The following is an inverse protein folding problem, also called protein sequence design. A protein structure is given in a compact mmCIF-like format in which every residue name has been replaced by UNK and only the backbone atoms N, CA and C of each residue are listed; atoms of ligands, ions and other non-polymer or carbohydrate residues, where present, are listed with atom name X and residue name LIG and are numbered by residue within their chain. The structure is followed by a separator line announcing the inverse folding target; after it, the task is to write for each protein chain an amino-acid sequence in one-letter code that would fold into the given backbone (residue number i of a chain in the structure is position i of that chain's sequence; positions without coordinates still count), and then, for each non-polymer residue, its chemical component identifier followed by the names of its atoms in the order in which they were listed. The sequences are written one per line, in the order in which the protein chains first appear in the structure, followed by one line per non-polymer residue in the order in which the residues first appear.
data_IF_854314281080
#
_entry.id   IF_854314281080
#
_cell.length_a   1.000
_cell.length_b   1.000
_cell.length_c   1.000
_cell.angle_alpha   90.00
_cell.angle_beta   90.00
_cell.angle_gamma   90.00
#
_symmetry.space_group_name_H-M   'P 1'
#
loop_
_entity.id
_entity.type
_entity.pdbx_description
1 polymer ?
#
# COMPACT_ATOMS: atom_id res chain seq x y z
N UNK A 1 -15.44 12.62 -7.78
CA UNK A 1 -16.63 11.82 -7.44
C UNK A 1 -16.81 11.43 -5.90
N UNK A 2 -17.64 11.68 -5.27
CA UNK A 2 -17.68 12.04 -3.70
C UNK A 2 -17.37 10.87 -2.97
N UNK A 3 -17.36 9.98 -3.20
CA UNK A 3 -16.72 8.36 -2.38
C UNK A 3 -15.46 7.70 -2.90
N UNK A 4 -14.74 8.39 -3.04
CA UNK A 4 -13.15 7.79 -3.18
C UNK A 4 -12.36 7.66 -1.92
N UNK A 5 -11.90 7.00 -2.35
CA UNK A 5 -10.68 6.50 -0.68
C UNK A 5 -9.99 7.94 -0.45
N UNK A 6 -9.89 8.07 0.96
CA UNK A 6 -9.12 9.36 1.36
C UNK A 6 -7.56 8.76 1.47
N UNK A 7 -7.01 9.47 0.37
CA UNK A 7 -5.47 9.28 0.89
C UNK A 7 -4.63 10.15 1.20
N UNK A 8 -3.51 10.61 2.06
CA UNK A 8 -3.08 11.88 2.42
C UNK A 8 -2.25 12.49 1.48
N UNK A 9 -1.75 11.41 0.51
CA UNK A 9 -0.58 11.85 -0.16
C UNK A 9 -1.08 11.10 -1.88
N UNK A 10 -0.54 11.85 -2.86
CA UNK A 10 -1.03 10.80 -4.42
C UNK A 10 0.31 11.35 -4.82
N UNK A 11 1.25 11.05 -5.19
CA UNK A 11 2.38 11.23 -6.27
C UNK A 11 2.57 10.79 -7.66
N UNK A 12 2.06 11.48 -8.67
CA UNK A 12 1.45 11.14 -9.80
C UNK A 12 2.70 12.17 -10.95
N UNK A 13 2.72 11.86 -12.00
CA UNK A 13 3.29 11.88 -12.92
C UNK A 13 4.96 11.62 -13.07
N UNK A 14 5.11 11.15 -12.04
CA UNK A 14 6.96 10.43 -11.78
C UNK A 14 7.65 9.15 -12.60
N UNK A 15 7.76 9.71 -13.76
CA UNK A 15 8.73 8.39 -14.29
C UNK A 15 9.54 7.74 -13.55
N UNK A 16 10.41 8.24 -12.69
CA UNK A 16 11.35 7.69 -12.01
C UNK A 16 10.53 7.46 -10.39
N UNK A 17 10.32 6.28 -10.14
CA UNK A 17 9.55 6.10 -9.08
C UNK A 17 10.00 6.38 -8.05
N UNK A 18 11.46 5.78 -7.77
CA UNK A 18 12.56 6.06 -6.54
C UNK A 18 12.46 7.30 -5.97
N UNK A 19 12.53 9.00 -7.09
CA UNK A 19 12.56 9.70 -6.79
C UNK A 19 11.19 10.34 -6.74
N UNK A 20 10.24 9.59 -6.35
CA UNK A 20 8.63 9.72 -6.29
C UNK A 20 8.70 9.07 -4.74
N UNK A 21 9.37 7.78 -4.24
CA UNK A 21 9.80 7.33 -3.45
C UNK A 21 9.99 8.21 -2.16
N UNK A 22 11.48 8.64 -2.72
CA UNK A 22 12.30 9.87 -1.76
C UNK A 22 11.26 11.09 -1.68
N UNK A 23 10.56 11.61 -2.17
CA UNK A 23 9.68 12.80 -1.89
C UNK A 23 8.54 12.60 -0.71
N UNK A 24 8.20 11.15 -0.45
CA UNK A 24 7.05 10.52 0.15
C UNK A 24 7.74 10.27 1.54
N UNK A 25 9.21 9.67 1.62
CA UNK A 25 9.86 9.49 2.49
C UNK A 25 10.02 10.65 3.31
N UNK A 26 10.45 12.06 2.55
CA UNK A 26 10.59 13.33 3.35
C UNK A 26 9.80 13.16 3.59
N UNK A 27 8.28 14.07 3.13
CA UNK A 27 7.27 14.18 3.61
C UNK A 27 6.73 13.97 4.64
N UNK A 28 6.73 12.79 4.91
CA UNK A 28 6.45 12.09 6.10
C UNK A 28 7.34 11.62 7.68
N UNK A 29 8.40 11.82 6.75
CA UNK A 29 9.49 12.22 8.04
C UNK A 29 10.30 9.95 8.37
N UNK A 30 9.40 9.40 7.07
CA UNK A 30 10.04 8.31 6.99
C UNK A 30 10.63 7.27 6.77
N UNK A 31 11.54 6.40 7.15
CA UNK A 31 12.67 5.65 6.86
C UNK A 31 11.81 4.64 5.70
N UNK A 32 13.22 3.95 4.86
CA UNK A 32 12.85 2.74 3.74
C UNK A 32 12.09 1.80 4.72
N UNK A 33 12.52 1.35 5.43
CA UNK A 33 12.48 0.28 6.36
C UNK A 33 10.77 0.23 7.18
N UNK A 34 10.26 1.28 7.14
CA UNK A 34 8.73 1.89 8.04
C UNK A 34 7.78 1.70 6.70
N UNK A 35 7.86 1.22 5.36
CA UNK A 35 7.56 1.12 4.71
C UNK A 35 6.64 -0.38 3.81
N UNK A 36 5.21 -0.33 4.05
CA UNK A 36 4.94 -1.62 3.32
C UNK A 36 4.18 -1.25 2.19
N UNK A 37 5.00 -1.83 0.97
CA UNK A 37 4.66 -1.37 -0.66
C UNK A 37 4.01 -2.57 -1.62
N UNK A 38 2.80 -2.32 -1.79
CA UNK A 38 2.07 -2.64 -2.79
C UNK A 38 2.24 -2.30 -4.21
N UNK A 39 2.79 -3.40 -4.56
CA UNK A 39 2.97 -2.91 -5.70
C UNK A 39 2.98 -4.34 -7.13
N UNK A 40 2.77 -3.84 -8.54
CA UNK A 40 1.92 -4.80 -9.92
C UNK A 40 2.91 -4.57 -10.92
N UNK A 41 3.67 -3.70 -10.97
CA UNK A 41 4.71 -3.95 -12.29
C UNK A 41 6.06 -4.16 -12.19
N UNK A 42 7.07 -4.09 -12.44
CA UNK A 42 8.34 -4.34 -12.89
C UNK A 42 8.92 -2.85 -12.41
N UNK A 43 8.58 -1.80 -12.89
CA UNK A 43 8.88 -0.43 -12.40
C UNK A 43 9.02 -0.18 -11.39
N UNK A 44 8.50 -1.33 -10.53
CA UNK A 44 7.89 -0.92 -9.13
C UNK A 44 9.22 -1.34 -8.17
N UNK A 45 10.40 -2.47 -8.84
CA UNK A 45 10.99 -3.15 -8.56
C UNK A 45 12.24 -1.99 -7.44
N UNK A 46 12.41 -1.31 -7.92
CA UNK A 46 13.77 -0.03 -7.66
C UNK A 46 12.99 0.26 -5.94
N UNK A 47 11.38 0.69 -6.39
CA UNK A 47 11.01 0.73 -4.83
C UNK A 47 11.29 -0.66 -3.91
N UNK A 48 10.24 -0.85 -4.43
CA UNK A 48 10.39 -2.25 -3.60
C UNK A 48 11.28 -3.02 -2.65
N UNK A 49 12.73 -3.07 -3.42
CA UNK A 49 14.00 -3.46 -2.76
C UNK A 49 14.22 -2.29 -1.75
N UNK A 50 13.67 -1.44 -1.17
CA UNK A 50 14.06 -0.68 -0.72
C UNK A 50 13.02 -0.99 0.29
N UNK A 51 11.95 -1.15 0.50
CA UNK A 51 10.54 -1.63 1.36
C UNK A 51 10.79 -2.34 2.46
N UNK A 52 10.02 -2.21 3.73
CA UNK A 52 10.82 -3.48 4.16
C UNK A 52 9.79 -4.55 4.31
N UNK A 53 8.63 -4.29 3.88
CA UNK A 53 7.13 -5.29 3.33
C UNK A 53 6.98 -4.95 1.83
N UNK A 54 7.12 -5.82 1.33
CA UNK A 54 7.14 -6.14 -0.30
C UNK A 54 5.29 -6.79 -0.89
N UNK A 55 4.78 -6.13 -1.14
CA UNK A 55 3.79 -6.86 -1.48
C UNK A 55 2.92 -6.81 -2.89
N UNK A 56 3.28 -8.05 -3.87
CA UNK A 56 2.93 -8.10 -5.14
C UNK A 56 1.91 -8.51 -5.58
N UNK A 57 0.80 -7.56 -6.02
CA UNK A 57 -0.32 -7.95 -6.39
C UNK A 57 -0.07 -8.91 -7.85
N UNK A 58 -0.87 -9.92 -7.26
CA UNK A 58 -0.36 -11.31 -8.14
C UNK A 58 -1.74 -10.77 -9.35
N UNK A 59 -1.21 -11.78 -10.32
CA UNK A 59 -2.13 -11.52 -11.86
C UNK A 59 -1.78 -12.34 -12.78
N UNK A 60 -2.57 -12.90 -13.16
CA UNK A 60 -2.97 -14.77 -13.97
C UNK A 60 -2.06 -14.54 -15.11
N UNK A 61 -1.59 -13.29 -16.08
CA UNK A 61 -0.94 -12.51 -17.15
C UNK A 61 -0.01 -12.49 -17.08
N UNK A 62 0.64 -12.83 -15.34
CA UNK A 62 2.25 -12.06 -15.08
C UNK A 62 3.12 -13.12 -14.49
N UNK A 63 3.05 -14.40 -14.47
CA UNK A 63 3.82 -15.50 -14.26
C UNK A 63 5.25 -15.34 -14.21
N UNK A 64 5.99 -14.47 -15.33
CA UNK A 64 7.16 -14.43 -15.13
C UNK A 64 7.51 -12.94 -14.19
N UNK A 65 6.49 -12.19 -14.16
CA UNK A 65 7.44 -11.08 -12.92
C UNK A 65 6.97 -11.82 -11.37
N UNK A 66 5.94 -12.66 -11.56
CA UNK A 66 5.92 -12.64 -10.25
C UNK A 66 7.21 -14.05 -9.81
N UNK A 67 7.29 -14.84 -10.73
CA UNK A 67 8.76 -15.56 -10.60
C UNK A 67 10.08 -14.67 -10.63
N UNK A 68 10.35 -13.71 -11.56
CA UNK A 68 11.00 -12.87 -10.99
C UNK A 68 11.68 -12.38 -9.71
N UNK A 69 10.44 -11.83 -9.21
CA UNK A 69 10.34 -11.41 -8.35
C UNK A 69 10.71 -12.25 -6.83
N UNK A 70 9.86 -13.66 -7.06
CA UNK A 70 10.42 -14.44 -6.11
C UNK A 70 11.94 -15.06 -6.04
N UNK A 71 12.59 -15.13 -7.51
CA UNK A 71 13.85 -15.73 -7.31
C UNK A 71 14.68 -14.55 -7.23
N UNK A 72 14.21 -13.23 -7.02
CA UNK A 72 15.19 -12.10 -6.58
C UNK A 72 15.01 -11.65 -5.03
N UNK A 73 14.14 -12.22 -4.53
CA UNK A 73 13.33 -11.57 -3.24
C UNK A 73 13.43 -10.29 -3.26
N UNK A 74 12.31 -9.81 -4.25
CA UNK A 74 11.65 -8.58 -4.39
C UNK A 74 10.57 -8.84 -4.06
N UNK A 75 9.24 -9.62 -3.41
CA UNK A 75 8.36 -9.80 -2.96
C UNK A 75 8.38 -11.08 -1.51
N UNK A 76 7.40 -10.65 -0.37
CA UNK A 76 7.82 -10.75 0.54
C UNK A 76 6.15 -11.84 0.76
N UNK A 77 5.14 -11.23 -0.09
CA UNK A 77 4.04 -11.74 -0.34
C UNK A 77 4.10 -11.45 -1.72
N UNK A 78 3.10 -12.52 -2.52
CA UNK A 78 2.12 -12.38 -3.60
C UNK A 78 0.97 -12.98 -3.45
N UNK A 79 0.15 -12.01 -3.73
CA UNK A 79 -1.53 -11.80 -3.25
C UNK A 79 -2.62 -13.15 -4.14
N UNK A 80 -3.17 -14.19 -3.81
CA UNK A 80 -3.80 -14.33 -4.53
C UNK A 80 -4.92 -13.98 -5.91
N UNK A 81 -5.20 -13.08 -4.78
CA UNK A 81 -6.39 -12.00 -5.61
C UNK A 81 -5.52 -10.70 -6.69
N UNK A 82 -6.51 -10.62 -7.53
CA UNK A 82 -5.45 -9.61 -8.67
C UNK A 82 -5.94 -8.06 -8.43
N UNK A 83 -5.35 -7.21 -8.72
CA UNK A 83 -5.54 -5.59 -8.39
C UNK A 83 -7.14 -5.57 -8.86
N UNK A 84 -8.04 -6.10 -9.75
CA UNK A 84 -8.98 -5.89 -10.28
C UNK A 84 -10.18 -6.94 -8.85
N UNK A 85 -9.56 -7.47 -8.19
CA UNK A 85 -10.45 -8.89 -7.63
C UNK A 85 -9.88 -8.67 -6.14
N UNK A 86 -9.91 -7.71 -5.53
CA UNK A 86 -9.61 -7.70 -3.97
C UNK A 86 -7.82 -7.39 -3.85
N UNK A 87 -7.07 -7.78 -4.46
CA UNK A 87 -5.27 -7.97 -3.90
C UNK A 87 -5.08 -6.83 -2.74
N UNK A 88 -5.69 -5.83 -2.75
CA UNK A 88 -4.91 -4.98 -1.95
C UNK A 88 -5.55 -4.95 -0.16
N UNK A 89 -7.07 -5.43 -1.05
CA UNK A 89 -8.01 -5.86 0.32
C UNK A 89 -7.02 -7.06 1.45
N UNK A 90 -6.91 -8.04 0.56
CA UNK A 90 -6.19 -9.43 0.53
C UNK A 90 -5.18 -9.15 1.84
N UNK A 91 -3.90 -8.55 0.97
CA UNK A 91 -3.28 -7.89 1.98
C UNK A 91 -2.97 -6.98 2.89
N UNK A 92 -3.64 -5.94 3.10
CA UNK A 92 -4.09 -5.47 3.94
C UNK A 92 -4.57 -6.22 4.99
N UNK A 93 -5.62 -7.18 4.54
CA UNK A 93 -6.48 -8.18 5.97
C UNK A 93 -5.07 -9.17 6.49
N UNK A 94 -4.10 -9.41 5.86
CA UNK A 94 -2.75 -10.18 6.42
C UNK A 94 -1.80 -9.50 7.26
N UNK A 95 -1.20 -8.25 6.41
CA UNK A 95 -1.09 -7.14 7.46
C UNK A 95 -1.65 -7.22 8.86
N UNK A 96 -2.95 -6.65 8.95
CA UNK A 96 -3.72 -6.74 10.46
C UNK A 96 -3.34 -8.13 11.00
N UNK A 97 -3.42 -9.19 10.49
CA UNK A 97 -3.75 -10.36 11.12
C UNK A 97 -2.14 -10.89 11.50
N UNK A 98 -0.89 -10.24 11.02
CA UNK A 98 0.47 -10.26 11.56
C UNK A 98 0.84 -9.76 12.22
N UNK A 99 0.47 -7.95 12.38
CA UNK A 99 0.65 -7.23 13.41
C UNK A 99 -0.30 -7.70 14.53
N UNK A 100 -1.22 -9.03 14.82
CA UNK A 100 -2.06 -9.45 16.02
C UNK A 100 -2.84 -7.90 16.25
N UNK A 101 -3.80 -7.22 15.29
CA UNK A 101 -4.90 -6.22 15.32
C UNK A 101 -6.09 -6.57 14.66
N UNK A 102 -6.17 -7.95 14.02
CA UNK A 102 -7.51 -8.02 13.15
C UNK A 102 -8.56 -8.12 14.15
N UNK A 103 -8.55 -8.61 14.95
CA UNK A 103 -9.71 -9.15 16.25
C UNK A 103 -9.80 -7.83 16.60
N UNK A 104 -9.17 -7.09 17.14
CA UNK A 104 -9.56 -5.41 18.42
C UNK A 104 -10.34 -4.48 16.54
N UNK A 105 -9.51 -4.74 15.80
CA UNK A 105 -10.45 -3.73 14.43
C UNK A 105 -11.44 -4.31 13.85
N UNK A 106 -11.95 -5.49 13.34
CA UNK A 106 -13.14 -6.09 13.60
C UNK A 106 -14.15 -5.66 14.64
N UNK A 107 -13.79 -5.76 16.09
CA UNK A 107 -14.54 -5.87 17.20
C UNK A 107 -15.34 -4.33 17.37
N UNK A 108 -13.96 -3.56 16.87
CA UNK A 108 -14.48 -2.13 17.35
C UNK A 108 -15.16 -1.64 16.15
N UNK A 109 -15.10 -2.14 14.89
CA UNK A 109 -15.68 -1.95 13.78
C UNK A 109 -17.23 -2.48 13.49
N UNK A 110 -17.68 -3.43 14.38
CA UNK A 110 -18.54 -4.16 14.94
C UNK A 110 -19.67 -3.47 15.97
N UNK A 111 -18.39 -3.37 16.71
CA UNK A 111 -19.57 -2.90 18.11
C UNK A 111 -19.39 -0.93 18.05
N UNK A 112 -19.78 -0.54 16.63
CA UNK A 112 -19.51 0.93 16.70
C UNK A 112 -18.74 1.45 17.88
N UNK A 113 -17.70 1.20 18.08
CA UNK A 113 -17.05 1.83 19.16
C UNK A 113 -17.01 3.07 19.22
N UNK A 114 -16.28 3.58 19.97
CA UNK A 114 -15.57 5.15 19.76
C UNK A 114 -14.67 5.55 19.25
N UNK A 115 -13.76 4.44 19.69
CA UNK A 115 -12.35 4.20 18.18
C UNK A 115 -12.63 4.12 17.00
N UNK A 116 -13.59 3.25 16.74
CA UNK A 116 -14.39 3.56 15.09
C UNK A 116 -14.50 4.46 14.86
N UNK A 117 -15.65 5.08 15.53
CA UNK A 117 -16.11 6.18 14.73
C UNK A 117 -14.95 7.77 15.48
N UNK A 118 -14.12 7.33 16.07
CA UNK A 118 -13.04 8.04 15.86
C UNK A 118 -11.89 8.39 14.73
N UNK A 119 -11.46 6.56 14.31
CA UNK A 119 -11.29 6.42 12.86
C UNK A 119 -11.57 7.04 11.96
N UNK A 120 -13.20 6.51 12.00
CA UNK A 120 -14.14 7.41 10.63
C UNK A 120 -14.04 8.85 10.54
N UNK A 121 -14.26 9.33 11.49
CA UNK A 121 -14.08 10.95 11.19
C UNK A 121 -12.50 11.22 10.94
N UNK A 122 -11.54 10.78 10.97
CA UNK A 122 -10.25 10.81 11.12
C UNK A 122 -10.05 10.94 9.27
N UNK A 123 -10.56 9.97 9.25
CA UNK A 123 -10.09 9.14 7.60
C UNK A 123 -11.33 9.99 6.51
N UNK A 124 -12.36 10.65 7.25
CA UNK A 124 -13.34 11.40 6.58
C UNK A 124 -12.91 12.61 6.14
N UNK A 125 -11.92 13.16 7.27
CA UNK A 125 -11.51 14.93 6.96
C UNK A 125 -9.89 14.95 6.23
N UNK A 126 -9.60 14.13 6.06
CA UNK A 126 -7.70 13.77 4.79
C UNK A 126 -8.63 13.89 3.92
N UNK A 127 -7.45 15.49 3.75
CA UNK A 127 -8.03 16.14 2.33
C UNK A 127 -6.79 15.36 1.43
N UNK A 128 -6.93 14.68 0.12
CA UNK A 128 -5.53 14.44 -0.61
C UNK A 128 -4.79 15.47 -0.96
N UNK A 129 -4.07 15.20 -0.99
CA UNK A 129 -2.86 16.17 -1.30
C UNK A 129 -1.87 15.98 -2.69
N UNK A 130 -1.96 15.91 -3.89
CA UNK A 130 -1.82 15.69 -5.23
C UNK A 130 0.02 16.28 -5.53
N UNK A 131 1.04 15.49 -4.92
CA UNK A 131 2.26 16.02 -5.31
C UNK A 131 2.90 16.04 -7.18
N UNK A 132 2.98 16.31 -7.76
CA UNK A 132 3.44 16.01 -9.28
C UNK A 132 4.68 16.59 -9.63
N UNK A 133 5.54 15.92 -10.35
CA UNK A 133 6.59 16.07 -10.65
C UNK A 133 6.71 17.63 -11.58
N UNK A 134 8.06 18.36 -11.49
CA UNK A 134 7.89 19.60 -12.18
C UNK A 134 8.31 19.13 -13.66
N UNK A 135 7.75 19.82 -14.46
CA UNK A 135 7.91 19.33 -15.49
C UNK A 135 9.51 20.25 -16.37
#
# INVERSE_FOLDING_TARGET
MPNGEHLDRVYMGFANKPAAFDAFLGDHGLQDRDVAFFFDDILDLPVARRCSLRILIGHQASPMMELYARDHNDADYVTASSGGDHGVREGCELMLALMGRWDEVVDNRLAWSDTYQRYLAERNAVVTEVVRQPR
#
